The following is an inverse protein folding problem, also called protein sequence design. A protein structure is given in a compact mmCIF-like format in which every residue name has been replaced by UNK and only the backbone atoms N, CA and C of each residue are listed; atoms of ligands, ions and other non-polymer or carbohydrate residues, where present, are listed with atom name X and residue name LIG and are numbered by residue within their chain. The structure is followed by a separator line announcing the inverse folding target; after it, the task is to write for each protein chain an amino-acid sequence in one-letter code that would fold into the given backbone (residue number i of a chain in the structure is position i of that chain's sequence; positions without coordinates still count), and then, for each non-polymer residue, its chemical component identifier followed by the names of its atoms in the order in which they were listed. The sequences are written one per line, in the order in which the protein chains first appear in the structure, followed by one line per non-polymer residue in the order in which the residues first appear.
data_IF_121287931613
#
_entry.id   IF_121287931613
#
_cell.length_a   1.000
_cell.length_b   1.000
_cell.length_c   1.000
_cell.angle_alpha   90.00
_cell.angle_beta   90.00
_cell.angle_gamma   90.00
#
_symmetry.space_group_name_H-M   'P 1'
#
loop_
_entity.id
_entity.type
_entity.pdbx_description
1 polymer ?
#
# COMPACT_ATOMS: atom_id res chain seq x y z
N UNK A 1 -31.28 -16.21 69.32
CA UNK A 1 -30.30 -15.76 70.21
C UNK A 1 -30.12 -14.85 69.99
N UNK A 2 -30.82 -13.45 70.40
CA UNK A 2 -31.23 -12.60 71.30
C UNK A 2 -30.34 -11.88 72.06
N UNK A 3 -30.35 -10.37 72.11
CA UNK A 3 -30.26 -9.97 73.02
C UNK A 3 -29.64 -8.38 72.00
N UNK A 4 -30.23 -7.33 72.10
CA UNK A 4 -30.88 -5.98 72.83
C UNK A 4 -29.84 -5.10 74.06
N UNK A 5 -29.70 -4.41 73.85
CA UNK A 5 -30.02 -3.06 75.26
C UNK A 5 -29.29 -1.93 74.62
N UNK A 6 -29.98 -0.81 74.21
CA UNK A 6 -30.34 0.39 75.18
C UNK A 6 -29.51 1.17 76.09
N UNK A 7 -29.04 2.54 75.69
CA UNK A 7 -30.21 3.41 76.56
C UNK A 7 -29.24 4.53 76.91
N UNK A 8 -30.10 5.53 76.40
CA UNK A 8 -29.90 7.32 76.91
C UNK A 8 -28.92 8.21 77.49
N UNK A 9 -28.92 9.28 76.25
CA UNK A 9 -29.44 10.81 77.35
C UNK A 9 -28.44 11.24 78.20
N UNK A 10 -28.37 12.62 77.85
CA UNK A 10 -28.70 13.60 78.74
C UNK A 10 -28.50 15.07 77.99
N UNK A 11 -29.36 15.63 78.13
CA UNK A 11 -29.53 17.33 77.71
C UNK A 11 -28.74 17.92 78.54
N UNK A 12 -28.42 19.39 78.18
CA UNK A 12 -27.14 20.23 78.13
C UNK A 12 -27.60 21.56 77.75
N UNK A 13 -28.34 22.45 78.44
CA UNK A 13 -28.70 23.98 77.71
C UNK A 13 -27.54 25.05 77.17
N UNK A 14 -28.42 25.73 75.89
CA UNK A 14 -28.17 26.96 76.09
C UNK A 14 -26.99 27.48 76.13
N UNK A 15 -27.28 29.13 75.25
CA UNK A 15 -27.50 30.39 75.09
C UNK A 15 -27.42 30.98 73.83
N UNK A 16 -28.42 31.57 73.52
CA UNK A 16 -28.49 32.23 72.32
C UNK A 16 -27.26 34.04 72.41
N UNK A 17 -26.54 34.17 71.12
CA UNK A 17 -26.18 35.23 70.67
C UNK A 17 -26.23 35.54 69.45
N UNK A 18 -26.86 36.44 69.14
CA UNK A 18 -27.43 37.21 67.80
C UNK A 18 -26.14 37.82 67.28
N UNK A 19 -25.65 37.31 65.47
CA UNK A 19 -24.83 38.54 65.49
C UNK A 19 -25.06 38.12 63.47
N UNK A 20 -26.12 39.03 62.87
CA UNK A 20 -25.45 39.70 61.26
C UNK A 20 -25.40 38.27 59.99
N UNK A 21 -26.40 38.55 59.38
CA UNK A 21 -26.05 38.60 57.79
C UNK A 21 -24.73 39.28 57.36
N UNK A 22 -24.62 38.43 56.80
CA UNK A 22 -23.42 39.18 55.20
C UNK A 22 -23.37 38.05 54.07
N UNK A 23 -24.57 38.15 52.96
CA UNK A 23 -24.50 37.09 52.11
C UNK A 23 -23.31 37.40 51.23
N UNK A 24 -22.48 36.05 50.72
CA UNK A 24 -21.49 36.22 49.73
C UNK A 24 -21.96 35.01 48.99
N UNK A 25 -22.90 35.08 47.94
CA UNK A 25 -22.85 34.22 46.46
C UNK A 25 -21.47 34.22 45.86
N UNK A 26 -20.93 32.51 45.96
CA UNK A 26 -19.60 32.64 45.77
C UNK A 26 -20.40 31.80 44.00
N UNK A 27 -20.53 32.77 42.76
CA UNK A 27 -20.25 32.07 41.99
C UNK A 27 -19.24 31.14 41.24
N UNK A 28 -19.37 30.01 41.03
CA UNK A 28 -18.69 28.59 40.82
C UNK A 28 -18.73 28.66 39.00
N UNK A 29 -17.99 29.47 38.63
CA UNK A 29 -17.46 29.14 37.19
C UNK A 29 -17.04 28.06 37.00
N UNK A 30 -17.91 27.07 36.86
CA UNK A 30 -17.37 25.38 35.75
C UNK A 30 -16.97 26.15 34.62
N UNK A 31 -15.48 26.41 34.48
CA UNK A 31 -14.72 26.68 33.20
C UNK A 31 -14.77 25.16 32.74
N UNK A 32 -15.61 24.74 31.43
CA UNK A 32 -15.29 23.71 30.54
C UNK A 32 -14.61 24.47 29.61
N UNK A 33 -13.23 23.21 29.99
CA UNK A 33 -11.59 23.07 28.98
C UNK A 33 -12.67 22.52 27.80
N UNK A 34 -12.89 22.94 27.50
CA UNK A 34 -13.23 21.92 26.03
C UNK A 34 -11.58 21.84 25.25
N UNK A 35 -11.01 20.47 25.87
CA UNK A 35 -10.15 19.75 25.42
C UNK A 35 -10.43 19.60 23.98
N UNK A 36 -10.02 20.34 22.63
CA UNK A 36 -10.19 20.20 21.41
C UNK A 36 -8.99 18.69 21.28
N UNK A 37 -9.80 18.08 21.04
CA UNK A 37 -8.72 16.77 20.17
C UNK A 37 -8.19 17.50 19.04
N UNK A 38 -7.50 17.71 18.83
CA UNK A 38 -6.54 18.04 17.73
C UNK A 38 -6.44 16.45 16.74
N UNK A 39 -7.56 16.40 15.61
CA UNK A 39 -6.94 15.07 14.97
C UNK A 39 -5.36 15.51 14.74
N UNK A 40 -4.76 14.45 15.18
CA UNK A 40 -3.06 15.04 14.40
C UNK A 40 -3.49 14.34 13.01
N UNK A 41 -3.18 14.45 11.92
CA UNK A 41 -3.69 13.79 10.72
C UNK A 41 -1.81 13.30 10.86
N UNK A 42 -2.18 11.56 10.75
CA UNK A 42 -0.64 10.75 10.67
C UNK A 42 -0.21 11.61 8.82
N UNK A 43 1.12 11.93 9.22
CA UNK A 43 1.25 12.52 8.01
C UNK A 43 2.16 11.45 7.49
N UNK A 44 2.38 11.57 6.09
CA UNK A 44 2.89 10.03 5.31
C UNK A 44 4.13 9.59 5.45
N UNK A 45 5.09 9.72 6.89
CA UNK A 45 5.60 9.58 7.93
C UNK A 45 5.48 8.39 8.22
N UNK A 46 4.58 8.17 8.81
CA UNK A 46 4.01 6.88 9.38
C UNK A 46 3.67 5.49 8.47
N UNK A 47 3.79 5.82 7.22
CA UNK A 47 3.14 4.65 5.99
C UNK A 47 4.08 3.08 5.98
N UNK A 48 5.17 3.85 6.18
CA UNK A 48 6.85 2.83 5.62
C UNK A 48 7.92 3.65 6.68
N UNK A 49 8.17 2.38 7.17
CA UNK A 49 9.78 3.17 8.13
C UNK A 49 10.33 3.61 6.89
N UNK A 50 11.81 4.61 7.39
CA UNK A 50 12.77 4.87 6.41
C UNK A 50 14.04 3.89 6.48
N UNK A 51 14.74 3.92 4.98
CA UNK A 51 15.76 2.89 4.98
C UNK A 51 16.36 3.28 6.10
N UNK A 52 17.52 2.26 6.89
CA UNK A 52 18.18 2.40 8.15
C UNK A 52 19.60 2.94 8.03
N UNK A 53 20.03 2.27 6.43
CA UNK A 53 21.75 2.62 6.29
C UNK A 53 21.44 3.51 5.27
N UNK A 54 21.06 4.98 5.67
CA UNK A 54 21.14 6.28 5.08
C UNK A 54 20.63 7.78 5.87
N UNK A 55 21.11 8.57 5.43
CA UNK A 55 20.55 9.62 6.07
C UNK A 55 19.53 10.64 5.53
N UNK A 56 18.66 10.73 5.57
CA UNK A 56 17.26 11.92 5.50
C UNK A 56 18.04 13.27 5.58
N UNK A 57 18.53 13.77 4.32
CA UNK A 57 18.84 15.18 4.11
C UNK A 57 17.81 15.95 3.69
N UNK A 58 16.27 15.94 3.26
CA UNK A 58 15.33 16.56 2.71
C UNK A 58 14.41 15.96 3.29
N UNK A 59 13.14 16.23 3.84
CA UNK A 59 11.95 15.51 3.98
C UNK A 59 10.49 16.74 4.07
N UNK A 60 9.68 16.41 3.06
CA UNK A 60 8.58 17.53 2.91
C UNK A 60 7.39 17.19 2.90
N UNK A 61 6.61 17.55 3.07
CA UNK A 61 4.98 17.36 3.28
C UNK A 61 4.51 17.47 1.53
N UNK A 62 3.79 16.33 1.07
CA UNK A 62 2.72 16.78 -0.14
C UNK A 62 1.70 17.11 0.01
N UNK A 63 1.61 17.86 -0.57
CA UNK A 63 -0.27 18.04 -0.98
C UNK A 63 -0.81 19.01 -1.92
N UNK A 64 -0.93 18.05 -2.43
CA UNK A 64 -1.31 18.52 -4.04
C UNK A 64 -2.57 17.91 -4.37
N UNK A 65 -3.81 18.86 -5.55
CA UNK A 65 -4.55 18.83 -6.35
C UNK A 65 -4.06 18.13 -7.81
N UNK A 66 -2.65 18.00 -8.28
CA UNK A 66 -2.72 17.70 -9.01
C UNK A 66 -1.19 16.67 -9.67
N UNK A 67 -0.59 16.07 -8.41
CA UNK A 67 0.80 15.77 -8.05
C UNK A 67 0.55 14.49 -9.55
N UNK A 68 1.87 15.16 -9.70
CA UNK A 68 2.31 14.47 -11.39
C UNK A 68 2.89 12.62 -10.60
N UNK A 69 2.25 11.39 -10.87
CA UNK A 69 3.10 10.15 -10.81
C UNK A 69 3.02 9.65 -12.18
N UNK A 70 4.46 8.43 -12.49
CA UNK A 70 4.77 8.22 -13.98
C UNK A 70 4.36 6.53 -13.22
N UNK A 71 4.36 6.15 -14.55
CA UNK A 71 4.01 4.82 -14.32
C UNK A 71 4.71 4.09 -15.50
N UNK A 72 5.58 4.34 -16.25
CA UNK A 72 6.16 4.00 -16.99
C UNK A 72 7.68 5.06 -17.52
N UNK A 73 8.70 4.51 -17.95
CA UNK A 73 9.76 5.49 -18.06
C UNK A 73 9.58 7.07 -18.63
N UNK A 74 10.34 7.89 -18.70
CA UNK A 74 10.58 9.47 -18.75
C UNK A 74 11.27 9.48 -19.76
N UNK A 75 10.79 10.27 -20.90
CA UNK A 75 11.52 10.90 -21.90
C UNK A 75 11.16 12.67 -21.98
N UNK A 76 12.20 13.10 -22.84
CA UNK A 76 11.92 14.40 -22.84
C UNK A 76 12.24 14.72 -24.62
N UNK A 77 11.23 15.03 -25.15
CA UNK A 77 10.54 15.50 -26.93
C UNK A 77 10.64 16.58 -26.47
N UNK A 78 11.41 17.76 -27.47
CA UNK A 78 11.21 18.88 -27.66
C UNK A 78 11.04 19.96 -26.47
N UNK A 79 11.46 19.42 -25.42
CA UNK A 79 11.82 20.26 -23.85
C UNK A 79 10.02 20.10 -23.37
N UNK A 80 9.61 18.61 -23.58
CA UNK A 80 8.24 18.68 -23.21
C UNK A 80 8.63 16.67 -22.13
N UNK A 81 8.09 17.02 -21.27
CA UNK A 81 8.40 15.47 -20.33
C UNK A 81 7.26 14.84 -21.16
N UNK A 82 7.31 13.63 -21.21
CA UNK A 82 6.97 12.73 -21.90
C UNK A 82 6.77 11.19 -21.41
N UNK A 83 6.05 10.74 -20.87
CA UNK A 83 5.52 9.33 -20.52
C UNK A 83 4.82 8.58 -20.84
N UNK A 84 4.83 7.18 -21.38
CA UNK A 84 3.31 6.46 -21.82
C UNK A 84 2.48 6.39 -21.02
N UNK A 85 2.35 5.99 -19.63
CA UNK A 85 1.80 6.28 -18.82
C UNK A 85 1.96 7.39 -17.61
N UNK A 86 1.47 8.40 -17.44
CA UNK A 86 1.42 9.19 -16.21
C UNK A 86 -0.05 9.85 -16.04
N UNK A 87 -0.06 10.29 -14.80
CA UNK A 87 -0.99 10.80 -13.87
C UNK A 87 -1.29 11.40 -13.22
N UNK A 88 -1.81 13.02 -13.63
CA UNK A 88 -2.18 13.84 -12.55
C UNK A 88 -3.16 13.43 -11.48
N UNK A 89 -2.98 13.11 -9.84
CA UNK A 89 -3.85 13.14 -8.87
C UNK A 89 -3.66 13.75 -7.68
N UNK A 90 -4.78 13.74 -7.17
CA UNK A 90 -4.41 14.32 -5.58
C UNK A 90 -4.08 13.45 -4.70
N UNK A 91 -3.47 14.10 -3.81
CA UNK A 91 -2.50 13.04 -2.83
C UNK A 91 -2.13 14.47 -2.12
N UNK A 92 -2.37 13.52 -0.74
CA UNK A 92 -1.74 13.85 0.64
C UNK A 92 -0.18 13.00 0.62
N UNK A 93 0.97 13.31 1.51
CA UNK A 93 1.79 12.37 1.91
C UNK A 93 3.15 13.13 1.85
N UNK A 94 4.26 12.73 1.50
CA UNK A 94 5.58 12.99 2.02
C UNK A 94 6.56 12.92 0.53
N UNK A 95 7.45 13.50 0.93
CA UNK A 95 8.98 13.27 0.09
C UNK A 95 10.03 13.32 1.10
N UNK A 96 11.04 12.20 0.45
CA UNK A 96 11.92 12.07 1.30
C UNK A 96 13.38 12.14 0.24
N UNK A 97 14.56 12.74 0.68
CA UNK A 97 15.43 12.61 0.17
C UNK A 97 16.53 12.18 1.46
N UNK A 98 17.61 10.91 0.92
CA UNK A 98 17.84 10.19 1.59
C UNK A 98 19.37 9.76 0.78
N UNK A 99 20.31 10.50 1.09
CA UNK A 99 21.65 10.17 1.45
C UNK A 99 22.26 8.66 1.15
N UNK A 100 22.17 7.85 0.54
CA UNK A 100 23.17 6.21 1.43
C UNK A 100 24.14 6.58 1.94
N UNK A 101 24.71 5.54 2.82
CA UNK A 101 25.60 5.65 3.59
C UNK A 101 26.78 4.40 2.28
N UNK A 102 27.96 5.18 2.63
CA UNK A 102 29.00 4.58 2.07
C UNK A 102 28.92 3.13 2.12
N UNK A 103 28.69 1.95 3.23
CA UNK A 103 28.73 0.81 3.26
C UNK A 103 27.53 0.03 2.69
N UNK A 104 26.93 0.99 2.26
CA UNK A 104 25.37 0.48 1.83
C UNK A 104 25.21 0.74 0.13
N UNK A 105 23.84 0.54 -0.62
CA UNK A 105 23.84 0.69 -1.43
C UNK A 105 22.23 1.01 -2.17
N UNK A 106 22.10 1.55 -3.29
CA UNK A 106 20.87 2.37 -4.13
C UNK A 106 20.20 0.81 -4.22
N UNK A 107 20.77 -0.23 -4.35
CA UNK A 107 20.49 -1.74 -4.64
C UNK A 107 20.06 -2.19 -3.26
N UNK A 108 20.48 -2.20 -2.30
CA UNK A 108 19.82 -2.73 -1.06
C UNK A 108 18.37 -1.74 -0.26
N UNK A 109 18.65 -0.57 -0.71
CA UNK A 109 17.40 0.35 -0.28
C UNK A 109 16.22 0.22 -1.16
N UNK A 110 16.86 -0.08 -2.40
CA UNK A 110 15.31 -0.50 -3.59
C UNK A 110 14.94 -1.88 -2.72
N UNK A 111 15.41 -2.67 -2.61
CA UNK A 111 14.94 -4.34 -2.21
C UNK A 111 14.46 -4.05 -0.85
N UNK A 112 15.17 -3.20 -0.05
CA UNK A 112 14.57 -3.05 1.30
C UNK A 112 12.89 -2.43 1.26
N UNK A 113 12.77 -0.98 0.18
CA UNK A 113 11.44 -1.23 0.53
C UNK A 113 10.36 -2.17 -0.58
N UNK A 114 11.38 -2.26 -1.23
CA UNK A 114 10.23 -3.76 -1.41
C UNK A 114 10.05 -4.69 -1.01
N UNK A 115 10.63 -4.86 0.20
CA UNK A 115 10.66 -6.08 1.43
C UNK A 115 9.29 -5.61 1.84
N UNK A 116 9.17 -4.08 2.36
CA UNK A 116 7.88 -3.59 3.14
C UNK A 116 6.78 -3.25 2.21
N UNK A 117 6.77 -3.31 0.82
CA UNK A 117 5.42 -3.10 0.30
C UNK A 117 5.27 -4.79 0.56
N UNK A 118 6.18 -5.84 0.28
CA UNK A 118 5.40 -7.21 0.37
C UNK A 118 4.85 -7.40 1.45
N UNK A 119 5.68 -7.27 2.88
CA UNK A 119 4.81 -7.34 3.88
C UNK A 119 3.78 -6.76 4.62
N UNK A 120 3.23 -5.45 3.81
CA UNK A 120 2.17 -4.84 3.73
C UNK A 120 1.48 -5.09 2.73
N UNK A 121 1.45 -6.78 2.07
CA UNK A 121 0.30 -7.20 0.34
C UNK A 121 0.38 -6.24 -0.43
N UNK A 122 1.44 -5.50 -0.01
CA UNK A 122 1.42 -4.16 -1.58
C UNK A 122 2.10 -5.03 -3.27
N UNK A 123 1.76 -4.04 -4.17
CA UNK A 123 2.73 -4.96 -5.46
C UNK A 123 3.12 -4.38 -6.23
N UNK A 124 4.58 -4.27 -6.69
CA UNK A 124 4.61 -3.12 -7.61
C UNK A 124 4.19 -2.95 -9.18
N UNK A 125 3.56 -1.63 -9.16
CA UNK A 125 3.08 -1.39 -10.42
C UNK A 125 3.92 -1.26 -11.73
N UNK A 126 5.04 -0.60 -11.61
CA UNK A 126 6.13 -0.68 -12.49
C UNK A 126 7.52 -0.67 -12.15
N UNK A 127 8.75 -0.67 -12.78
CA UNK A 127 10.05 -0.37 -12.30
C UNK A 127 11.13 -0.43 -13.33
N UNK A 128 12.20 -0.04 -13.67
CA UNK A 128 12.88 -0.04 -14.63
C UNK A 128 14.24 0.23 -13.91
N UNK A 129 15.26 -0.40 -14.46
CA UNK A 129 16.75 -0.26 -13.97
C UNK A 129 17.60 0.64 -15.10
N UNK A 130 18.54 1.29 -14.96
CA UNK A 130 19.63 1.70 -15.74
C UNK A 130 19.12 2.96 -16.52
N UNK A 131 19.37 2.60 -18.09
CA UNK A 131 18.84 3.25 -19.01
C UNK A 131 17.59 2.81 -19.73
N UNK A 132 17.17 1.88 -19.55
CA UNK A 132 15.44 1.50 -18.99
C UNK A 132 14.48 2.82 -18.83
N UNK A 133 15.12 3.35 -17.61
CA UNK A 133 14.31 4.46 -17.07
C UNK A 133 14.05 5.71 -17.63
N UNK A 134 15.16 5.55 -18.40
CA UNK A 134 15.43 7.11 -19.46
C UNK A 134 16.14 7.86 -18.93
N UNK A 135 16.53 9.37 -18.98
CA UNK A 135 17.44 10.09 -18.66
C UNK A 135 17.64 10.52 -17.31
N UNK A 136 18.75 10.50 -16.33
CA UNK A 136 18.50 10.74 -15.06
C UNK A 136 18.64 11.93 -14.53
N UNK A 137 18.93 12.98 -15.56
CA UNK A 137 18.69 14.32 -15.79
C UNK A 137 17.22 15.00 -15.99
N UNK A 138 16.35 14.34 -16.64
CA UNK A 138 14.81 14.18 -16.76
C UNK A 138 13.85 13.72 -15.48
N UNK A 139 14.62 12.85 -14.94
CA UNK A 139 14.20 12.68 -13.19
C UNK A 139 14.18 13.82 -12.22
N UNK A 140 15.61 13.71 -12.49
CA UNK A 140 16.07 14.68 -11.42
C UNK A 140 15.44 16.52 -11.48
N UNK A 141 15.57 16.64 -12.53
CA UNK A 141 15.37 18.19 -12.86
C UNK A 141 13.91 18.63 -13.48
N UNK A 142 13.17 17.97 -14.15
CA UNK A 142 12.16 17.81 -14.72
C UNK A 142 11.18 16.72 -14.10
N UNK A 143 11.33 15.91 -13.02
CA UNK A 143 9.95 14.89 -12.45
C UNK A 143 10.00 15.86 -11.36
N UNK A 144 11.38 15.90 -10.36
CA UNK A 144 11.40 15.84 -8.69
C UNK A 144 12.17 16.92 -8.46
N UNK A 145 12.18 17.81 -9.72
CA UNK A 145 12.92 19.48 -8.87
C UNK A 145 14.47 18.96 -8.31
N UNK A 146 14.91 17.92 -8.15
CA UNK A 146 15.98 17.58 -7.12
C UNK A 146 17.57 17.53 -8.29
N UNK A 147 18.13 18.09 -7.95
CA UNK A 147 19.66 18.48 -8.62
C UNK A 147 20.80 17.33 -8.34
N UNK A 148 20.64 17.04 -6.82
CA UNK A 148 21.03 16.01 -6.61
C UNK A 148 20.57 14.51 -6.85
N UNK A 149 19.81 13.90 -7.73
CA UNK A 149 19.30 13.17 -7.93
C UNK A 149 19.75 12.92 -9.69
N UNK A 150 20.75 14.31 -10.00
CA UNK A 150 21.37 13.46 -11.35
C UNK A 150 22.84 13.18 -11.35
N UNK A 151 22.68 11.84 -11.60
CA UNK A 151 23.76 10.93 -11.99
C UNK A 151 23.47 10.16 -13.19
N UNK A 152 24.51 9.15 -13.61
CA UNK A 152 24.54 8.11 -14.28
C UNK A 152 23.53 7.61 -14.93
N UNK A 153 22.85 7.50 -16.28
CA UNK A 153 21.98 6.98 -16.34
C UNK A 153 21.52 5.34 -16.51
N UNK A 154 22.99 4.56 -16.84
CA UNK A 154 23.32 3.46 -16.20
C UNK A 154 23.29 3.05 -14.51
N UNK A 155 23.27 3.61 -14.01
CA UNK A 155 23.28 3.77 -12.80
C UNK A 155 21.89 4.52 -11.73
N UNK A 156 20.77 3.64 -12.27
CA UNK A 156 19.68 4.38 -11.82
C UNK A 156 18.92 3.61 -11.25
N UNK A 157 17.54 3.59 -11.30
CA UNK A 157 16.25 2.57 -10.56
C UNK A 157 15.06 3.60 -10.33
N UNK A 158 14.17 3.27 -10.89
CA UNK A 158 12.62 3.85 -10.28
C UNK A 158 11.60 3.18 -10.01
N UNK A 159 11.35 2.95 -9.23
CA UNK A 159 9.51 1.96 -8.78
C UNK A 159 8.48 2.59 -8.31
N UNK A 160 7.24 2.33 -9.03
CA UNK A 160 6.24 2.13 -8.13
C UNK A 160 5.78 1.51 -7.63
N UNK A 161 5.15 1.57 -6.31
CA UNK A 161 4.50 0.22 -5.74
C UNK A 161 3.38 0.78 -4.78
N UNK A 162 2.05 0.35 -5.36
CA UNK A 162 0.78 0.22 -4.13
C UNK A 162 1.33 -0.57 -2.61
N UNK A 163 0.52 -0.21 -1.57
CA UNK A 163 0.12 -1.02 -0.72
C UNK A 163 -0.80 -0.51 0.35
N UNK A 164 -1.60 -1.16 1.42
CA UNK A 164 -2.48 -0.80 1.74
C UNK A 164 -2.17 -0.30 3.23
N UNK A 165 -2.58 0.77 3.70
CA UNK A 165 -2.70 1.36 4.83
C UNK A 165 -3.81 1.09 5.77
N UNK A 166 -3.92 1.06 6.59
CA UNK A 166 -4.32 1.24 8.38
C UNK A 166 -6.15 0.91 7.96
N UNK A 167 -6.42 2.01 7.08
CA UNK A 167 -7.96 2.24 6.69
C UNK A 167 -8.32 0.81 4.95
N UNK A 168 -7.46 0.40 4.89
CA UNK A 168 -7.90 -0.47 3.61
C UNK A 168 -7.45 0.43 1.92
N UNK A 169 -7.32 1.37 1.88
CA UNK A 169 -7.14 2.22 1.56
C UNK A 169 -5.61 2.10 0.34
N UNK A 170 -5.23 2.25 -1.17
CA UNK A 170 -4.43 2.14 -1.65
C UNK A 170 -3.48 3.72 -1.81
N UNK A 171 -2.11 3.41 -0.54
CA UNK A 171 -1.28 4.09 -0.68
C UNK A 171 0.03 4.12 -2.02
N UNK A 172 0.60 4.70 -2.24
CA UNK A 172 1.73 4.79 -3.35
C UNK A 172 3.08 4.78 -2.38
N UNK A 173 4.03 4.04 -3.07
CA UNK A 173 5.13 4.26 -2.58
C UNK A 173 5.93 4.92 -4.17
N UNK A 174 6.90 5.89 -4.30
CA UNK A 174 7.18 6.20 -5.39
C UNK A 174 8.82 6.28 -4.93
N UNK A 175 9.71 5.77 -5.55
CA UNK A 175 11.20 5.20 -5.08
C UNK A 175 12.02 5.66 -6.43
N UNK A 176 12.96 6.49 -6.09
CA UNK A 176 14.09 6.97 -7.01
C UNK A 176 15.08 6.84 -6.83
N UNK A 177 16.35 5.81 -7.19
CA UNK A 177 17.71 5.99 -6.68
C UNK A 177 18.43 6.14 -7.84
N UNK A 178 19.79 6.55 -7.62
CA UNK A 178 20.95 7.00 -8.53
C UNK A 178 22.08 7.09 -8.02
N UNK A 179 23.20 6.57 -8.44
CA UNK A 179 24.57 7.05 -8.12
C UNK A 179 24.92 8.20 -9.14
N UNK A 180 25.53 9.50 -8.54
CA UNK A 180 26.17 10.52 -9.17
C UNK A 180 27.23 9.91 -9.46
N UNK A 181 27.89 10.99 -10.68
CA UNK A 181 29.56 10.84 -10.86
C UNK A 181 30.48 10.81 -10.11
N UNK A 182 30.39 11.39 -8.70
CA UNK A 182 31.41 11.19 -7.94
C UNK A 182 31.16 10.42 -6.68
N UNK A 183 30.38 8.96 -7.16
CA UNK A 183 30.33 7.50 -6.73
C UNK A 183 29.53 7.67 -5.38
N UNK A 184 28.89 8.70 -5.11
CA UNK A 184 27.54 9.66 -4.09
C UNK A 184 26.42 8.69 -4.25
N UNK A 185 25.24 8.09 -4.08
CA UNK A 185 24.52 7.49 -3.66
C UNK A 185 22.98 8.37 -2.80
N UNK A 186 21.99 8.54 -3.99
CA UNK A 186 20.72 8.96 -3.13
C UNK A 186 19.47 8.08 -3.55
N UNK A 187 18.85 8.47 -2.79
CA UNK A 187 17.26 7.82 -2.99
C UNK A 187 16.30 9.11 -2.68
N UNK A 188 15.38 9.10 -3.84
CA UNK A 188 14.20 10.03 -3.48
C UNK A 188 12.80 8.75 -3.04
N UNK A 189 12.31 9.07 -2.30
CA UNK A 189 11.08 8.82 -1.91
C UNK A 189 10.09 8.93 -1.50
N UNK A 190 8.60 9.14 -2.04
CA UNK A 190 7.35 9.74 -1.84
C UNK A 190 6.45 9.02 -1.18
N UNK A 191 6.06 8.82 -0.36
CA UNK A 191 5.02 8.20 0.30
C UNK A 191 3.82 8.85 0.21
N UNK A 192 2.23 8.55 -0.79
CA UNK A 192 1.51 9.14 -1.25
C UNK A 192 0.29 8.14 -0.64
N UNK A 193 -1.14 9.28 0.06
CA UNK A 193 -1.85 8.66 -0.01
C UNK A 193 -3.05 9.53 -1.04
N UNK A 194 -3.58 8.80 -2.08
CA UNK A 194 -4.21 9.55 -3.11
C UNK A 194 -5.83 9.57 -2.78
N UNK A 195 -6.22 10.15 -3.27
CA UNK A 195 -7.59 10.49 -2.73
C UNK A 195 -8.57 9.44 -3.18
N UNK A 196 -9.51 9.38 -2.64
CA UNK A 196 -10.52 7.82 -2.41
C UNK A 196 -11.07 8.07 -4.02
N UNK A 197 -11.24 9.00 -4.85
CA UNK A 197 -11.57 9.24 -6.26
C UNK A 197 -10.62 8.71 -7.06
N UNK A 198 -8.96 8.98 -6.91
CA UNK A 198 -8.02 8.61 -7.49
C UNK A 198 -7.86 7.65 -8.31
N UNK A 199 -7.96 7.27 -9.80
CA UNK A 199 -7.62 5.60 -10.37
C UNK A 199 -5.74 6.16 -10.37
N UNK A 200 -5.83 4.37 -10.19
CA UNK A 200 -4.28 4.42 -9.96
C UNK A 200 -3.95 3.45 -11.16
N UNK A 201 -3.52 3.59 -12.13
CA UNK A 201 -2.87 3.05 -13.46
C UNK A 201 -3.03 1.22 -12.78
N UNK A 202 -3.41 -0.19 -13.74
CA UNK A 202 -2.83 -0.80 -13.12
C UNK A 202 -3.62 -1.41 -11.45
N UNK A 203 -4.12 -0.36 -10.81
CA UNK A 203 -4.93 -1.09 -9.85
C UNK A 203 -6.36 -0.37 -9.67
N UNK A 204 -6.85 0.51 -10.20
CA UNK A 204 -8.37 0.57 -9.93
C UNK A 204 -8.04 1.88 -9.30
N UNK A 205 -9.31 1.97 -8.75
CA UNK A 205 -9.86 3.17 -7.47
C UNK A 205 -8.98 2.80 -5.86
N UNK A 206 -8.35 4.08 -5.84
CA UNK A 206 -8.03 4.29 -4.65
C UNK A 206 -8.59 4.19 -3.18
N UNK A 207 -9.41 4.52 -3.40
CA UNK A 207 -10.85 4.76 -2.09
C UNK A 207 -11.69 3.55 -2.88
N UNK A 208 -12.08 2.49 -1.73
CA UNK A 208 -12.66 1.41 -1.74
C UNK A 208 -11.97 0.61 -2.46
N UNK A 209 -10.52 -0.03 -1.99
CA UNK A 209 -10.24 -1.38 -3.22
C UNK A 209 -11.15 -2.65 -2.33
N UNK A 210 -12.66 -2.87 -2.96
CA UNK A 210 -13.73 -4.10 -3.06
C UNK A 210 -12.58 -4.76 -4.02
N UNK A 211 -12.06 -4.37 -4.84
CA UNK A 211 -11.04 -5.38 -6.19
C UNK A 211 -10.11 -5.37 -5.63
N UNK A 212 -9.25 -6.21 -4.61
CA UNK A 212 -7.72 -6.33 -4.34
C UNK A 212 -7.46 -7.80 -5.34
N UNK A 213 -6.11 -7.16 -5.32
CA UNK A 213 -4.91 -7.95 -6.62
C UNK A 213 -4.80 -7.51 -7.65
N UNK A 214 -3.89 -8.51 -8.78
CA UNK A 214 -4.62 -9.56 -8.92
C UNK A 214 -3.29 -10.43 -7.85
N UNK A 215 -3.18 -11.54 -7.54
CA UNK A 215 -2.24 -12.26 -7.14
C UNK A 215 -2.12 -13.28 -8.11
N UNK A 216 -0.95 -13.09 -8.67
CA UNK A 216 -0.56 -14.14 -10.21
C UNK A 216 0.22 -14.91 -9.46
N UNK A 217 -0.30 -16.53 -9.48
CA UNK A 217 0.22 -17.50 -9.84
C UNK A 217 0.37 -18.30 -11.46
N UNK A 218 1.94 -18.33 -11.84
CA UNK A 218 2.51 -19.13 -12.57
C UNK A 218 1.72 -20.42 -12.36
N UNK A 219 2.04 -21.25 -13.32
CA UNK A 219 1.61 -22.69 -13.46
C UNK A 219 2.73 -23.43 -14.25
N UNK A 220 2.91 -24.84 -13.83
CA UNK A 220 3.24 -25.44 -14.85
C UNK A 220 2.53 -26.75 -15.20
N UNK A 221 2.55 -27.73 -15.92
CA UNK A 221 2.12 -28.65 -16.04
C UNK A 221 2.99 -29.72 -16.77
N UNK A 222 3.29 -30.84 -16.35
CA UNK A 222 3.51 -32.12 -16.45
C UNK A 222 2.44 -33.30 -16.56
N UNK A 223 3.29 -34.00 -14.89
CA UNK A 223 1.94 -35.04 -14.54
C UNK A 223 0.66 -34.60 -13.65
N UNK A 224 0.94 -33.54 -13.24
CA UNK A 224 0.26 -32.50 -12.49
C UNK A 224 0.78 -31.11 -12.42
N UNK A 225 -0.50 -30.42 -12.34
CA UNK A 225 -0.02 -28.72 -12.10
C UNK A 225 0.58 -28.36 -10.68
N UNK A 226 1.27 -27.69 -11.17
CA UNK A 226 2.22 -27.21 -10.07
C UNK A 226 1.85 -25.56 -10.13
N UNK A 227 1.70 -24.91 -9.09
CA UNK A 227 1.25 -23.16 -8.67
C UNK A 227 2.40 -22.75 -7.66
N UNK A 228 2.94 -21.99 -7.83
CA UNK A 228 3.56 -20.97 -6.84
C UNK A 228 3.04 -20.40 -5.42
N UNK A 229 2.42 -21.78 -4.74
CA UNK A 229 1.33 -21.33 -4.00
C UNK A 229 2.06 -21.73 -2.50
N UNK A 230 2.48 -20.86 -2.41
CA UNK A 230 3.81 -20.68 -1.36
C UNK A 230 2.62 -20.09 0.27
N UNK A 231 3.26 -19.81 1.34
CA UNK A 231 2.66 -19.51 2.03
C UNK A 231 1.94 -17.98 2.23
N UNK A 232 3.38 -16.71 1.42
CA UNK A 232 3.32 -16.19 1.61
C UNK A 232 1.51 -15.52 0.71
N UNK A 233 1.47 -16.20 -0.52
CA UNK A 233 0.62 -16.07 -1.17
C UNK A 233 -0.72 -16.34 -0.75
N UNK A 234 -0.74 -17.31 -0.09
CA UNK A 234 -1.79 -17.88 1.22
C UNK A 234 -2.21 -16.86 1.96
N UNK A 235 -1.44 -16.05 2.76
CA UNK A 235 -1.72 -15.41 3.51
C UNK A 235 -2.26 -14.05 3.12
N UNK A 236 -1.67 -13.62 1.91
CA UNK A 236 -1.99 -12.50 1.30
C UNK A 236 -3.84 -12.57 0.93
N UNK A 237 -3.74 -13.74 0.02
CA UNK A 237 -5.34 -13.83 -0.50
C UNK A 237 -5.96 -13.80 1.00
N UNK A 238 -5.85 -15.16 1.93
CA UNK A 238 -6.78 -14.90 3.35
C UNK A 238 -7.15 -13.61 3.93
N UNK A 239 -6.30 -12.90 4.06
CA UNK A 239 -6.15 -11.30 4.47
C UNK A 239 -7.24 -10.43 3.43
N UNK A 240 -7.22 -10.95 1.86
CA UNK A 240 -7.94 -10.10 1.39
C UNK A 240 -9.85 -10.68 1.35
N UNK A 241 -9.04 -11.65 1.29
CA UNK A 241 -10.79 -12.79 1.46
C UNK A 241 -11.48 -12.44 2.97
N UNK A 242 -10.80 -12.31 3.72
CA UNK A 242 -11.73 -12.49 4.86
C UNK A 242 -12.91 -13.49 5.25
N UNK A 243 -13.78 -12.94 6.06
CA UNK A 243 -14.96 -13.80 5.76
C UNK A 243 -16.17 -14.00 5.10
N UNK A 244 -15.66 -12.61 3.95
CA UNK A 244 -17.06 -12.06 2.79
C UNK A 244 -16.21 -11.94 1.96
N UNK A 245 -15.28 -11.91 1.74
CA UNK A 245 -14.98 -11.57 0.17
C UNK A 245 -15.17 -12.47 -0.79
N UNK A 246 -15.36 -12.22 -1.90
CA UNK A 246 -15.49 -13.31 -3.15
C UNK A 246 -14.12 -13.45 -3.74
N UNK A 247 -13.86 -14.60 -3.99
CA UNK A 247 -12.68 -15.09 -5.26
C UNK A 247 -12.90 -15.12 -6.23
N UNK A 248 -12.14 -14.26 -7.29
CA UNK A 248 -12.41 -14.11 -8.66
C UNK A 248 -11.19 -14.75 -9.75
N UNK A 249 -11.24 -16.20 -9.97
CA UNK A 249 -9.91 -16.46 -10.24
C UNK A 249 -10.37 -16.79 -12.07
N UNK A 250 -9.04 -15.99 -12.29
CA UNK A 250 -8.73 -15.57 -13.78
C UNK A 250 -8.04 -16.60 -14.09
N UNK A 251 -8.55 -17.55 -15.37
CA UNK A 251 -7.03 -18.31 -15.58
C UNK A 251 -6.32 -18.63 -17.24
N UNK A 252 -5.27 -18.39 -17.34
CA UNK A 252 -4.76 -18.18 -18.82
C UNK A 252 -3.78 -19.25 -18.83
N UNK A 253 -3.84 -20.07 -19.97
CA UNK A 253 -3.29 -21.05 -21.10
C UNK A 253 -2.10 -20.18 -21.76
N UNK A 254 -0.64 -20.32 -22.27
CA UNK A 254 0.26 -20.30 -23.57
C UNK A 254 -0.47 -20.98 -24.43
N UNK A 255 -0.34 -20.71 -25.82
CA UNK A 255 -0.53 -21.46 -26.68
C UNK A 255 0.79 -22.01 -27.14
N UNK A 256 0.84 -23.70 -27.21
CA UNK A 256 1.97 -24.42 -27.59
C UNK A 256 1.91 -24.39 -29.24
N UNK A 257 3.29 -24.95 -29.83
CA UNK A 257 3.34 -24.93 -31.29
C UNK A 257 2.07 -25.72 -31.91
N UNK A 258 1.76 -26.60 -31.29
CA UNK A 258 0.83 -27.75 -31.92
C UNK A 258 -0.43 -27.98 -31.57
N UNK A 259 -0.83 -26.39 -30.29
CA UNK A 259 -2.01 -26.63 -29.74
C UNK A 259 -3.15 -25.75 -30.26
N UNK A 260 -4.00 -26.43 -30.09
CA UNK A 260 -5.89 -25.84 -30.81
C UNK A 260 -6.10 -24.69 -29.77
N UNK A 261 -6.51 -23.72 -30.17
CA UNK A 261 -7.30 -22.91 -29.10
C UNK A 261 -8.26 -23.88 -28.03
N UNK A 262 -8.50 -24.58 -28.34
CA UNK A 262 -9.73 -25.92 -27.42
C UNK A 262 -8.84 -26.21 -26.38
N UNK A 263 -7.38 -26.63 -26.52
CA UNK A 263 -6.33 -27.07 -25.58
C UNK A 263 -5.93 -26.58 -25.19
N UNK A 264 -5.67 -25.21 -25.48
CA UNK A 264 -5.43 -23.88 -24.19
C UNK A 264 -6.60 -23.43 -22.96
N UNK A 265 -7.27 -23.61 -23.30
CA UNK A 265 -8.92 -23.22 -22.80
C UNK A 265 -8.60 -24.60 -21.79
N UNK A 266 -8.91 -25.60 -22.39
CA UNK A 266 -9.08 -27.01 -21.24
C UNK A 266 -7.79 -27.31 -20.41
N UNK A 267 -6.39 -26.44 -20.68
CA UNK A 267 -5.73 -26.51 -20.17
C UNK A 267 -6.05 -25.60 -18.69
N UNK A 268 -5.86 -24.25 -19.18
CA UNK A 268 -6.69 -22.72 -18.54
C UNK A 268 -7.73 -23.56 -17.28
N UNK A 269 -8.70 -24.18 -17.65
CA UNK A 269 -9.92 -24.43 -17.08
C UNK A 269 -9.49 -25.81 -15.68
N UNK A 270 -8.69 -26.78 -16.18
CA UNK A 270 -7.78 -27.70 -15.16
C UNK A 270 -7.21 -26.91 -14.37
N UNK A 271 -6.33 -25.80 -14.96
CA UNK A 271 -5.48 -25.07 -13.94
C UNK A 271 -6.66 -24.48 -12.81
N UNK A 272 -7.65 -23.75 -13.27
CA UNK A 272 -8.80 -23.08 -12.79
C UNK A 272 -9.38 -23.85 -11.46
N UNK A 273 -9.53 -25.13 -12.03
CA UNK A 273 -10.05 -26.37 -10.88
C UNK A 273 -9.28 -26.89 -10.14
N UNK A 274 -7.83 -26.73 -10.37
CA UNK A 274 -7.22 -27.22 -9.35
C UNK A 274 -6.43 -26.37 -8.14
N UNK A 275 -6.84 -25.13 -8.74
CA UNK A 275 -6.71 -23.58 -7.81
C UNK A 275 -8.02 -23.57 -6.62
N UNK A 276 -9.17 -23.51 -7.62
CA UNK A 276 -10.18 -24.22 -6.72
C UNK A 276 -10.22 -24.99 -5.77
N UNK A 277 -10.18 -26.08 -5.87
CA UNK A 277 -10.00 -27.06 -4.47
C UNK A 277 -8.76 -26.65 -3.65
N UNK A 278 -7.31 -25.95 -3.96
CA UNK A 278 -6.66 -25.15 -3.05
C UNK A 278 -7.42 -24.46 -2.37
N UNK A 279 -7.81 -23.39 -2.70
CA UNK A 279 -8.91 -22.25 -1.92
C UNK A 279 -9.71 -22.94 -1.46
N UNK A 280 -10.70 -24.54 -1.18
CA UNK A 280 -11.03 -24.95 -0.47
C UNK A 280 -10.52 -25.49 1.01
N UNK A 281 -9.29 -26.27 0.46
CA UNK A 281 -8.20 -26.83 1.53
C UNK A 281 -7.94 -25.16 2.21
N UNK A 282 -7.96 -24.49 2.21
CA UNK A 282 -7.91 -23.39 2.88
C UNK A 282 -8.84 -22.21 3.44
N UNK A 283 -10.11 -23.33 3.57
CA UNK A 283 -11.17 -22.19 4.35
C UNK A 283 -11.80 -21.51 3.37
N UNK A 284 -11.57 -21.72 2.10
CA UNK A 284 -12.14 -20.32 0.99
C UNK A 284 -13.61 -21.78 0.51
N UNK A 285 -14.76 -21.13 0.75
CA UNK A 285 -15.39 -21.91 0.17
C UNK A 285 -16.06 -22.04 -0.94
N UNK A 286 -16.39 -22.74 -1.83
CA UNK A 286 -16.27 -22.89 -3.62
C UNK A 286 -17.74 -21.98 -3.79
N UNK A 287 -18.90 -22.15 -2.97
CA UNK A 287 -20.01 -20.70 -2.94
C UNK A 287 -19.25 -19.34 -2.89
N UNK A 288 -17.84 -18.64 -2.08
CA UNK A 288 -17.16 -17.84 -2.35
C UNK A 288 -16.41 -17.51 -3.63
N UNK A 289 -16.08 -18.55 -4.63
CA UNK A 289 -15.49 -18.78 -5.43
C UNK A 289 -15.89 -18.51 -7.29
N UNK A 290 -15.67 -17.22 -7.93
CA UNK A 290 -15.56 -17.27 -9.14
C UNK A 290 -14.78 -18.00 -10.21
N UNK A 291 -15.04 -18.52 -11.41
CA UNK A 291 -13.49 -19.21 -12.07
C UNK A 291 -14.39 -18.38 -13.30
N UNK A 292 -12.87 -17.82 -14.19
CA UNK A 292 -13.48 -17.01 -15.30
C UNK A 292 -12.42 -17.66 -16.15
N UNK A 293 -12.52 -18.35 -17.46
CA UNK A 293 -11.23 -18.87 -18.36
C UNK A 293 -11.40 -17.96 -19.12
N UNK A 294 -10.19 -17.21 -19.74
CA UNK A 294 -9.60 -16.28 -21.00
C UNK A 294 -9.14 -17.42 -21.70
N UNK A 295 -8.67 -18.37 -21.56
CA UNK A 295 -7.75 -19.85 -22.34
C UNK A 295 -6.03 -18.97 -23.31
N UNK A 296 -6.57 -18.62 -24.15
CA UNK A 296 -4.94 -18.34 -24.46
C UNK A 296 -4.49 -17.11 -24.36
N UNK A 297 -3.35 -17.18 -23.98
CA UNK A 297 -2.49 -15.85 -23.64
C UNK A 297 -1.03 -16.31 -23.98
N UNK A 298 -0.57 -14.39 -24.59
CA UNK A 298 0.49 -14.75 -24.88
C UNK A 298 1.50 -13.58 -23.21
N UNK A 299 2.95 -14.00 -23.73
CA UNK A 299 3.95 -13.66 -22.66
C UNK A 299 3.83 -11.78 -23.08
N UNK A 300 3.36 -11.07 -22.01
CA UNK A 300 3.00 -9.54 -22.22
C UNK A 300 4.17 -9.31 -21.89
N UNK A 301 5.22 -8.54 -22.26
CA UNK A 301 6.46 -7.72 -22.23
C UNK A 301 6.39 -7.13 -21.12
N UNK A 302 7.46 -6.66 -20.43
CA UNK A 302 7.60 -5.58 -19.29
C UNK A 302 7.16 -6.03 -18.13
N UNK A 303 6.00 -6.68 -18.08
CA UNK A 303 5.75 -7.37 -16.76
C UNK A 303 6.11 -8.72 -16.28
N UNK A 304 7.01 -9.42 -17.19
CA UNK A 304 7.19 -10.85 -17.01
C UNK A 304 6.12 -11.90 -16.46
N UNK A 305 5.20 -11.79 -17.09
CA UNK A 305 3.71 -12.29 -16.33
C UNK A 305 3.71 -14.05 -17.52
N UNK A 306 4.54 -14.85 -17.09
CA UNK A 306 3.69 -15.87 -17.73
C UNK A 306 2.41 -16.31 -18.59
N UNK A 307 2.58 -16.61 -19.65
CA UNK A 307 1.53 -17.22 -20.39
C UNK A 307 0.45 -18.33 -19.49
N UNK A 308 1.16 -19.52 -19.02
CA UNK A 308 0.62 -19.96 -18.18
C UNK A 308 0.12 -19.44 -16.59
N UNK A 309 -0.92 -19.08 -16.32
CA UNK A 309 -1.03 -18.26 -15.17
C UNK A 309 -2.41 -18.38 -14.81
N UNK A 310 -2.48 -18.66 -12.92
CA UNK A 310 -3.67 -18.20 -12.48
C UNK A 310 -3.75 -16.76 -12.05
N UNK A 311 -4.41 -15.64 -12.32
CA UNK A 311 -4.50 -14.41 -11.84
C UNK A 311 -6.14 -14.54 -10.41
N UNK A 312 -5.61 -14.22 -9.08
CA UNK A 312 -6.64 -13.76 -8.12
C UNK A 312 -6.97 -13.06 -7.68
N UNK A 313 -8.35 -12.34 -7.75
CA UNK A 313 -9.09 -11.04 -7.17
C UNK A 313 -9.62 -11.83 -6.41
N UNK A 314 -9.76 -10.79 -5.19
CA UNK A 314 -10.96 -10.73 -4.16
C UNK A 314 -11.74 -9.53 -4.16
N UNK A 315 -13.27 -9.95 -4.29
CA UNK A 315 -13.93 -8.61 -4.56
C UNK A 315 -14.63 -8.73 -2.98
N UNK A 316 -14.56 -7.86 -2.03
CA UNK A 316 -14.90 -7.21 -0.91
C UNK A 316 -16.82 -6.90 -0.76
N UNK A 317 -17.71 -7.15 -0.16
CA UNK A 317 -18.53 -6.72 0.03
C UNK A 317 -18.66 -4.73 0.04
N UNK A 318 -19.69 -4.16 -0.33
CA UNK A 318 -20.01 -3.07 0.05
C UNK A 318 -20.21 -2.88 1.68
N UNK A 319 -19.60 -1.99 2.47
CA UNK A 319 -20.00 -1.84 3.98
C UNK A 319 -20.87 -0.43 3.32
#
# INVERSE_FOLDING_TARGET
VTIETSVQARLGHSVATRASIASLAALLFLSFVSAGASAQSSSGHDLLPVFPDGDMVESEDIRSSGHLVLFSPVREINDSLRSDVMQRMSVDGSSHLIQIDRDSSRRELRDWYRQQIINRQGQVIFNCEGVSCGRSNVWANRVFGESRLYGRDADQDYLIASFYGPEQTANLLVLYTVTRGNGREYAWVELLEPASTARIPGLGNAGNARVLGPLVLPWSYSISYRFDWNATARRTLDTWAGEDGQVVIVSYAGIESNDSMADAFERASSAASVISELLVKSDIDSARQRQVIIGPAQEQGTAGKSPDRVELFVIRPSR
#
